data_IF_143261771881
#
_entry.id   IF_143261771881
#
_cell.length_a   1.000
_cell.length_b   1.000
_cell.length_c   1.000
_cell.angle_alpha   90.00
_cell.angle_beta   90.00
_cell.angle_gamma   90.00
#
_symmetry.space_group_name_H-M   'P 1'
#
loop_
_entity.id
_entity.type
_entity.pdbx_description
1 polymer ?
#
# COMPACT_ATOMS: atom_id res chain seq x y z
N UNK A 1 -7.77 26.23 -4.20
CA UNK A 1 -7.04 27.24 -5.48
C UNK A 1 -8.39 28.18 -5.78
N UNK A 2 -8.31 29.03 -5.59
CA UNK A 2 -9.62 29.90 -4.88
C UNK A 2 -9.76 30.98 -6.35
N UNK A 3 -8.43 30.98 -7.32
CA UNK A 3 -8.73 31.84 -8.58
C UNK A 3 -9.03 31.12 -9.64
N UNK A 4 -8.92 29.90 -9.63
CA UNK A 4 -8.93 28.85 -10.62
C UNK A 4 -10.78 28.79 -10.52
N UNK A 5 -11.09 28.64 -8.88
CA UNK A 5 -12.74 28.12 -8.88
C UNK A 5 -13.55 29.57 -9.24
N UNK A 6 -12.83 30.86 -9.27
CA UNK A 6 -13.49 31.59 -10.15
C UNK A 6 -14.39 31.88 -12.03
N UNK A 7 -12.56 31.60 -12.25
CA UNK A 7 -12.77 30.86 -13.54
C UNK A 7 -13.62 30.08 -13.96
N UNK A 8 -13.53 28.91 -13.06
CA UNK A 8 -14.55 27.81 -13.32
C UNK A 8 -16.11 28.30 -13.25
N UNK A 9 -16.27 29.09 -12.20
CA UNK A 9 -17.30 29.71 -12.01
C UNK A 9 -17.88 30.29 -13.37
N UNK A 10 -17.22 31.36 -13.58
CA UNK A 10 -17.24 31.91 -15.40
C UNK A 10 -17.59 30.66 -16.35
N UNK A 11 -16.71 30.09 -16.30
CA UNK A 11 -17.00 29.15 -17.31
C UNK A 11 -18.54 28.24 -17.54
N UNK A 12 -18.84 27.91 -16.05
CA UNK A 12 -19.97 27.13 -15.94
C UNK A 12 -21.28 27.79 -16.21
N UNK A 13 -20.91 29.18 -16.07
CA UNK A 13 -22.27 30.38 -16.12
C UNK A 13 -22.16 30.30 -17.81
N UNK A 14 -20.91 30.42 -18.31
CA UNK A 14 -21.41 30.64 -20.22
C UNK A 14 -22.16 29.33 -20.52
N UNK A 15 -21.19 28.13 -20.07
CA UNK A 15 -21.68 26.45 -20.37
C UNK A 15 -23.44 26.75 -20.27
N UNK A 16 -23.97 26.77 -18.74
CA UNK A 16 -24.95 26.67 -18.31
C UNK A 16 -26.22 27.43 -19.33
N UNK A 17 -25.83 28.55 -19.55
CA UNK A 17 -26.59 30.20 -20.42
C UNK A 17 -26.89 29.41 -21.95
N UNK A 18 -25.42 28.81 -22.66
CA UNK A 18 -25.53 28.26 -23.73
C UNK A 18 -26.44 27.15 -23.76
N UNK A 19 -26.56 26.42 -23.13
CA UNK A 19 -27.23 24.85 -22.87
C UNK A 19 -28.47 25.09 -22.62
N UNK A 20 -28.74 26.17 -21.86
CA UNK A 20 -30.65 26.72 -22.06
C UNK A 20 -31.16 27.42 -23.29
N UNK A 21 -30.42 27.91 -24.01
CA UNK A 21 -30.76 28.76 -25.13
C UNK A 21 -30.95 27.30 -26.25
N UNK A 22 -29.80 26.31 -26.40
CA UNK A 22 -30.13 25.37 -26.99
C UNK A 22 -31.11 24.70 -26.68
N UNK A 23 -31.23 24.33 -25.56
CA UNK A 23 -32.75 23.37 -25.20
C UNK A 23 -33.83 24.29 -25.26
N UNK A 24 -33.87 25.38 -25.07
CA UNK A 24 -35.32 26.45 -25.82
C UNK A 24 -35.56 25.54 -27.45
N UNK A 25 -33.99 26.41 -28.17
CA UNK A 25 -34.15 26.05 -29.46
C UNK A 25 -33.16 25.08 -30.32
N UNK A 26 -33.73 23.80 -30.18
CA UNK A 26 -33.20 22.98 -30.23
C UNK A 26 -32.30 22.92 -32.44
N UNK A 27 -32.97 23.29 -32.94
CA UNK A 27 -32.52 23.27 -34.66
C UNK A 27 -31.39 23.86 -34.53
N UNK A 28 -30.10 23.24 -34.70
CA UNK A 28 -28.62 23.32 -34.77
C UNK A 28 -28.36 24.48 -35.50
N UNK A 29 -28.73 25.25 -36.71
CA UNK A 29 -28.51 26.46 -37.90
C UNK A 29 -29.10 27.42 -36.77
N UNK A 30 -30.26 27.37 -35.78
CA UNK A 30 -30.51 28.54 -35.10
C UNK A 30 -29.85 28.45 -33.75
N UNK A 31 -29.16 27.31 -33.05
CA UNK A 31 -28.58 27.40 -31.75
C UNK A 31 -27.04 27.59 -32.16
N UNK A 32 -26.36 27.28 -32.87
CA UNK A 32 -25.05 27.71 -33.41
C UNK A 32 -25.18 28.98 -33.87
N UNK A 33 -26.08 29.70 -34.25
CA UNK A 33 -25.97 31.21 -35.25
C UNK A 33 -25.96 32.21 -34.50
N UNK A 34 -26.54 31.96 -32.81
CA UNK A 34 -26.70 32.73 -31.71
C UNK A 34 -25.56 33.70 -31.38
N UNK A 35 -25.79 35.46 -31.47
CA UNK A 35 -24.59 36.03 -31.41
C UNK A 35 -23.79 35.47 -29.98
N UNK A 36 -22.22 36.14 -30.36
CA UNK A 36 -21.58 35.48 -29.23
C UNK A 36 -21.56 34.58 -28.21
N UNK A 37 -21.90 33.35 -29.02
CA UNK A 37 -21.63 31.65 -28.72
C UNK A 37 -20.15 31.27 -28.96
N UNK A 38 -19.70 31.43 -30.17
CA UNK A 38 -17.98 31.15 -30.72
C UNK A 38 -17.52 31.85 -29.34
N UNK A 39 -17.39 33.06 -29.83
CA UNK A 39 -16.21 33.79 -28.57
C UNK A 39 -16.53 33.61 -27.19
N UNK A 40 -17.74 33.27 -26.62
CA UNK A 40 -17.92 32.38 -25.34
C UNK A 40 -17.39 31.45 -25.22
N UNK A 41 -17.48 30.52 -26.27
CA UNK A 41 -16.89 29.11 -25.77
C UNK A 41 -15.17 28.79 -26.20
N UNK A 42 -14.59 30.02 -27.16
CA UNK A 42 -13.33 29.99 -26.87
C UNK A 42 -13.15 30.89 -26.12
N UNK A 43 -13.81 31.59 -25.51
CA UNK A 43 -13.06 32.30 -24.20
C UNK A 43 -13.08 31.42 -23.57
N UNK A 44 -14.04 30.94 -22.79
CA UNK A 44 -14.25 29.42 -21.72
C UNK A 44 -13.33 28.44 -21.93
N UNK A 45 -12.64 28.02 -23.42
CA UNK A 45 -11.52 27.06 -23.93
C UNK A 45 -10.66 27.73 -23.23
N UNK A 46 -10.12 29.00 -23.10
CA UNK A 46 -8.51 29.68 -22.98
C UNK A 46 -8.76 30.25 -21.54
N UNK A 47 -9.86 29.94 -20.52
CA UNK A 47 -9.69 29.51 -18.60
C UNK A 47 -9.77 28.06 -18.48
N UNK A 48 -10.38 27.47 -19.45
CA UNK A 48 -9.86 25.52 -18.89
C UNK A 48 -8.79 25.80 -19.18
N UNK A 49 -8.22 26.19 -20.00
CA UNK A 49 -6.65 26.05 -20.31
C UNK A 49 -5.72 26.08 -18.92
N UNK A 50 -6.05 27.70 -18.72
CA UNK A 50 -5.53 28.33 -17.73
C UNK A 50 -5.61 27.34 -15.99
N UNK A 51 -7.07 27.06 -15.97
CA UNK A 51 -7.59 26.09 -14.76
C UNK A 51 -6.88 24.85 -14.69
N UNK A 52 -6.72 23.67 -15.91
CA UNK A 52 -6.00 23.00 -16.24
C UNK A 52 -4.08 22.67 -15.42
N UNK A 53 -3.75 24.17 -16.35
CA UNK A 53 -2.30 24.00 -15.69
C UNK A 53 -2.38 24.07 -14.30
N UNK A 54 -3.03 25.28 -13.76
CA UNK A 54 -3.14 25.62 -12.09
C UNK A 54 -3.69 24.26 -11.40
N UNK A 55 -4.25 23.44 -11.73
CA UNK A 55 -4.42 22.32 -11.21
C UNK A 55 -3.15 21.25 -11.30
N UNK A 56 -2.61 21.05 -12.55
CA UNK A 56 -1.90 20.16 -12.63
C UNK A 56 -0.44 21.16 -11.87
N UNK A 57 -0.04 21.77 -11.72
CA UNK A 57 1.00 22.60 -10.91
C UNK A 57 0.77 22.24 -8.85
N UNK A 58 -0.59 22.37 -8.99
CA UNK A 58 -1.19 22.05 -7.37
C UNK A 58 -0.74 20.82 -6.94
N UNK A 59 -1.22 19.78 -8.49
CA UNK A 59 -0.96 18.26 -8.38
C UNK A 59 0.40 18.05 -8.29
N UNK A 60 1.13 18.61 -8.54
CA UNK A 60 2.68 18.40 -8.58
C UNK A 60 3.14 18.52 -7.16
N UNK A 61 2.48 19.79 -6.90
CA UNK A 61 2.96 20.52 -5.32
C UNK A 61 2.84 18.92 -4.41
N UNK A 62 1.77 18.44 -4.48
CA UNK A 62 1.46 17.30 -3.38
C UNK A 62 2.07 16.12 -3.43
N UNK A 63 2.82 15.74 -4.90
CA UNK A 63 3.86 15.30 -5.56
C UNK A 63 4.49 15.01 -4.21
N UNK A 64 5.09 16.65 -4.73
CA UNK A 64 6.19 17.09 -3.60
C UNK A 64 5.98 16.44 -2.23
N UNK A 65 5.19 16.72 -1.94
CA UNK A 65 5.27 16.25 -0.38
C UNK A 65 4.68 15.25 0.10
N UNK A 66 4.20 14.15 -0.83
CA UNK A 66 3.90 12.46 -0.86
C UNK A 66 4.59 12.41 -1.93
N UNK A 67 5.80 11.64 -2.03
CA UNK A 67 6.47 11.11 -3.08
C UNK A 67 5.57 9.94 -4.12
N UNK A 68 4.77 9.33 -2.94
CA UNK A 68 4.03 7.90 -3.10
C UNK A 68 2.97 7.97 -4.68
N UNK A 69 2.14 9.20 -4.08
CA UNK A 69 0.96 9.77 -5.51
C UNK A 69 2.05 10.28 -6.82
N UNK A 70 3.19 9.99 -7.17
CA UNK A 70 3.48 9.46 -8.49
C UNK A 70 3.07 8.40 -8.99
N UNK A 71 2.50 7.56 -8.15
CA UNK A 71 1.85 6.04 -8.53
C UNK A 71 0.60 6.28 -9.12
N UNK A 72 0.16 7.32 -8.75
CA UNK A 72 -1.60 7.40 -8.97
C UNK A 72 -1.75 8.71 -10.01
N UNK A 73 -2.66 8.47 -11.16
CA UNK A 73 -3.02 9.31 -12.42
C UNK A 73 -3.64 10.86 -11.32
N UNK A 74 -3.67 11.75 -12.53
CA UNK A 74 -4.19 12.56 -12.11
C UNK A 74 -5.49 12.88 -11.71
N UNK A 75 -6.59 11.69 -12.09
CA UNK A 75 -7.87 11.77 -11.82
C UNK A 75 -8.27 10.92 -10.51
N UNK A 76 -7.22 9.98 -10.41
CA UNK A 76 -7.04 9.58 -8.80
C UNK A 76 -7.20 10.49 -7.62
N UNK A 77 -6.01 11.39 -8.28
CA UNK A 77 -5.31 12.09 -6.93
C UNK A 77 -6.44 12.95 -6.70
N UNK A 78 -6.78 13.77 -7.73
CA UNK A 78 -8.57 14.48 -7.50
C UNK A 78 -9.23 13.28 -6.63
N UNK A 79 -9.34 12.67 -6.91
CA UNK A 79 -10.83 11.55 -6.20
C UNK A 79 -10.37 11.61 -5.04
N UNK A 80 -9.18 11.22 -4.49
CA UNK A 80 -8.55 11.54 -2.80
C UNK A 80 -8.46 13.03 -2.44
N UNK A 81 -8.06 14.15 -3.60
CA UNK A 81 -8.62 15.51 -2.73
C UNK A 81 -9.29 16.36 -2.74
N UNK A 82 -10.30 15.73 -3.75
CA UNK A 82 -11.83 16.41 -3.58
C UNK A 82 -12.41 16.48 -2.51
N UNK A 83 -12.64 15.02 -2.16
CA UNK A 83 -12.84 14.48 -0.47
C UNK A 83 -12.31 14.62 0.27
N UNK A 84 -11.51 15.98 0.78
CA UNK A 84 -10.55 16.00 1.99
C UNK A 84 -10.96 15.59 3.33
N UNK A 85 -12.30 15.98 3.50
CA UNK A 85 -13.11 15.27 4.47
C UNK A 85 -13.65 13.58 4.83
N UNK A 86 -13.29 13.36 4.03
CA UNK A 86 -13.80 11.69 3.88
C UNK A 86 -12.41 10.87 3.54
N UNK A 87 -11.62 10.49 4.67
CA UNK A 87 -10.38 10.09 4.36
C UNK A 87 -10.65 8.29 4.29
N UNK A 88 -11.77 7.90 3.94
CA UNK A 88 -12.04 6.01 3.47
C UNK A 88 -11.88 6.32 1.98
N UNK A 89 -12.14 7.63 1.07
CA UNK A 89 -11.92 7.59 -0.35
C UNK A 89 -10.24 7.41 -0.58
N UNK A 90 -9.44 7.15 0.29
CA UNK A 90 -7.64 6.45 0.03
C UNK A 90 -8.05 4.72 -0.80
N UNK A 91 -8.97 4.36 0.33
CA UNK A 91 -8.59 2.88 0.20
C UNK A 91 -8.31 2.13 -0.74
N UNK A 92 -9.01 3.02 -2.23
CA UNK A 92 -9.14 1.88 -3.67
C UNK A 92 -7.61 2.51 -3.84
N UNK A 93 -7.03 3.34 -3.64
CA UNK A 93 -5.85 3.85 -4.37
C UNK A 93 -4.65 3.72 -3.76
N UNK A 94 -5.27 3.12 -2.37
CA UNK A 94 -3.28 2.79 -1.56
C UNK A 94 -2.92 1.65 -2.26
N UNK A 95 -3.40 0.53 -2.45
CA UNK A 95 -2.45 -0.45 -3.76
C UNK A 95 -1.43 0.15 -4.38
N UNK A 96 -1.77 1.46 -5.05
CA UNK A 96 -0.31 1.84 -5.81
C UNK A 96 0.18 2.67 -5.00
N UNK A 97 0.05 2.82 -4.01
CA UNK A 97 0.78 3.88 -3.20
C UNK A 97 1.89 3.23 -2.00
N UNK A 98 1.21 1.99 -1.84
CA UNK A 98 2.08 1.38 -0.92
C UNK A 98 1.81 -0.20 -1.47
N UNK A 99 3.29 -0.56 -1.68
CA UNK A 99 2.89 -2.84 -1.81
C UNK A 99 3.39 -3.16 -0.70
N UNK A 100 1.82 -3.98 -0.43
CA UNK A 100 1.96 -4.73 0.72
C UNK A 100 0.22 -4.35 1.92
N UNK A 101 0.11 -2.98 1.51
CA UNK A 101 -1.04 -2.41 2.41
C UNK A 101 -1.79 -2.64 0.87
N UNK A 102 -3.31 -3.14 0.93
CA UNK A 102 -4.36 -2.74 0.54
C UNK A 102 -5.28 -1.97 1.36
N UNK A 103 -5.35 -2.52 2.34
CA UNK A 103 -6.73 -1.26 3.42
C UNK A 103 -5.75 -0.84 4.62
N UNK A 104 -6.14 0.38 5.06
CA UNK A 104 -6.07 0.50 6.54
C UNK A 104 -7.56 0.20 7.38
N UNK A 105 -7.40 -0.09 8.52
CA UNK A 105 -8.29 -0.27 10.12
C UNK A 105 -8.78 1.02 10.37
N UNK A 106 -10.12 1.83 9.68
CA UNK A 106 -10.67 2.79 10.22
C UNK A 106 -11.61 2.48 11.45
N UNK A 107 -11.76 3.36 12.37
CA UNK A 107 -12.76 3.02 13.41
C UNK A 107 -13.58 4.07 13.00
N UNK A 108 -14.78 4.28 13.78
CA UNK A 108 -16.06 5.14 13.62
C UNK A 108 -15.15 6.43 13.69
N UNK A 109 -14.12 7.30 14.29
CA UNK A 109 -13.79 7.91 14.73
C UNK A 109 -12.88 8.72 13.27
N UNK A 110 -12.48 8.00 12.62
CA UNK A 110 -11.41 8.38 11.51
C UNK A 110 -10.03 8.35 11.79
N UNK A 111 -9.78 7.54 13.14
CA UNK A 111 -8.88 7.18 13.75
C UNK A 111 -8.16 5.25 12.94
N UNK A 112 -6.69 5.42 12.67
CA UNK A 112 -6.34 4.13 11.89
C UNK A 112 -5.59 3.75 13.15
N UNK A 113 -5.92 1.95 13.13
CA UNK A 113 -5.30 1.07 14.05
C UNK A 113 -4.44 0.24 13.39
N UNK A 114 -4.36 0.31 12.56
CA UNK A 114 -3.65 -1.04 11.28
C UNK A 114 -3.74 -1.29 10.00
N UNK A 115 -3.13 -1.98 9.51
CA UNK A 115 -3.14 -2.21 7.72
C UNK A 115 -3.32 -3.81 7.80
N UNK A 116 -3.97 -4.09 6.48
CA UNK A 116 -4.62 -5.36 5.59
C UNK A 116 -3.97 -5.32 4.22
N UNK A 117 -3.24 -6.49 3.90
CA UNK A 117 -2.47 -6.71 3.31
C UNK A 117 -3.79 -7.57 2.29
N UNK A 118 -3.56 -7.16 0.76
CA UNK A 118 -4.29 -8.03 -0.10
C UNK A 118 -4.70 -9.45 -0.10
N UNK A 119 -4.20 -10.06 0.96
CA UNK A 119 -4.19 -11.42 1.23
C UNK A 119 -5.42 -11.73 2.46
N UNK A 120 -5.40 -10.73 2.98
CA UNK A 120 -6.58 -10.54 4.57
C UNK A 120 -5.21 -10.53 5.83
N UNK A 121 -3.93 -10.78 5.41
CA UNK A 121 -2.88 -10.74 6.69
C UNK A 121 -3.26 -9.31 7.44
N UNK A 122 -3.31 -9.26 8.36
CA UNK A 122 -3.58 -7.96 9.46
C UNK A 122 -1.82 -7.49 10.26
N UNK A 123 -2.02 -6.28 9.97
CA UNK A 123 -0.64 -5.72 11.11
C UNK A 123 -1.17 -4.93 11.98
N UNK A 124 -1.53 -4.52 13.17
CA UNK A 124 -1.63 -3.49 14.21
C UNK A 124 -0.90 -2.50 14.30
N UNK A 125 -0.88 -1.60 14.13
CA UNK A 125 -0.14 -0.07 14.21
C UNK A 125 0.29 -0.23 15.72
N UNK A 126 1.72 0.21 16.16
CA UNK A 126 2.25 0.26 17.30
C UNK A 126 1.73 2.25 17.81
N UNK A 127 0.93 2.61 16.99
CA UNK A 127 0.30 3.54 17.70
C UNK A 127 -0.46 4.13 16.91
N UNK A 128 -1.86 4.61 17.32
CA UNK A 128 -2.92 5.21 16.38
C UNK A 128 -2.41 6.29 15.87
N UNK A 129 -3.39 6.95 14.51
CA UNK A 129 -3.27 7.81 13.56
C UNK A 129 -4.70 8.58 13.38
N UNK A 130 -5.04 9.34 13.93
CA UNK A 130 -6.07 9.97 13.51
C UNK A 130 -6.02 11.07 13.09
N UNK A 131 -6.86 11.10 11.65
CA UNK A 131 -6.94 11.31 10.44
C UNK A 131 -7.66 13.30 10.13
N UNK A 132 -8.27 13.07 11.47
CA UNK A 132 -8.49 14.85 11.67
C UNK A 132 -7.65 15.62 11.96
N UNK A 133 -6.67 15.40 13.11
CA UNK A 133 -4.99 16.03 13.19
C UNK A 133 -4.72 16.84 12.19
N UNK A 134 -4.72 15.97 10.94
CA UNK A 134 -4.47 16.48 9.61
C UNK A 134 -5.16 17.62 9.12
N UNK A 135 -6.19 18.09 9.77
CA UNK A 135 -7.49 19.41 8.78
C UNK A 135 -7.27 19.22 7.58
N UNK A 136 -7.79 17.50 6.76
CA UNK A 136 -7.91 17.59 5.06
C UNK A 136 -6.70 17.81 4.89
N UNK A 137 -5.40 17.90 4.87
CA UNK A 137 -4.25 17.26 4.66
C UNK A 137 -4.02 15.86 4.21
N UNK A 138 -4.36 15.30 3.52
CA UNK A 138 -4.11 13.84 3.30
C UNK A 138 -2.96 13.25 3.25
N UNK A 139 -1.92 14.44 2.64
CA UNK A 139 -1.12 14.05 2.67
C UNK A 139 0.28 13.75 4.10
N UNK A 140 -0.46 14.26 5.03
CA UNK A 140 0.82 14.44 6.12
C UNK A 140 0.00 13.41 7.11
N UNK A 141 -1.21 12.88 7.24
CA UNK A 141 -1.50 11.37 7.72
C UNK A 141 -1.12 10.66 7.23
N UNK A 142 -0.98 10.15 5.63
CA UNK A 142 -0.55 9.43 4.56
C UNK A 142 1.29 9.01 5.30
N UNK A 143 1.50 10.21 5.36
CA UNK A 143 3.16 10.31 5.59
C UNK A 143 3.32 9.55 7.47
N UNK A 144 2.89 10.00 8.02
CA UNK A 144 2.39 9.04 9.10
C UNK A 144 2.25 7.46 9.02
N UNK A 145 1.15 7.05 8.37
CA UNK A 145 0.76 6.20 8.37
C UNK A 145 2.32 5.22 7.64
N UNK A 146 3.26 6.25 6.59
CA UNK A 146 4.20 5.19 5.94
C UNK A 146 5.54 5.05 7.61
N UNK A 147 5.43 6.45 8.30
CA UNK A 147 6.15 6.15 9.35
C UNK A 147 5.85 4.83 10.44
N UNK A 148 4.63 4.88 10.55
CA UNK A 148 4.07 3.77 11.46
C UNK A 148 3.93 2.21 11.06
N UNK A 149 4.08 2.12 9.66
CA UNK A 149 3.96 0.72 9.38
C UNK A 149 5.16 0.38 9.14
N UNK A 150 6.27 1.20 9.02
CA UNK A 150 7.84 0.60 9.47
C UNK A 150 8.29 0.32 10.97
N UNK A 151 7.84 1.03 11.66
CA UNK A 151 7.73 0.78 13.04
C UNK A 151 7.42 -0.49 13.81
N UNK A 152 5.72 -0.62 13.22
CA UNK A 152 5.00 -1.20 13.63
C UNK A 152 5.75 -3.00 13.00
N UNK A 153 5.83 -3.01 11.79
CA UNK A 153 6.57 -4.49 11.40
C UNK A 153 7.80 -4.41 11.90
N UNK A 154 8.90 -3.60 11.98
CA UNK A 154 9.64 -3.85 13.00
C UNK A 154 9.37 -3.99 14.46
N UNK A 155 8.59 -3.54 15.00
CA UNK A 155 8.07 -3.87 16.66
C UNK A 155 7.64 -5.73 16.59
N UNK A 156 6.80 -6.00 15.68
CA UNK A 156 6.17 -7.47 15.39
C UNK A 156 7.40 -8.38 14.87
N UNK A 157 8.31 -7.80 14.40
CA UNK A 157 9.67 -8.95 13.85
C UNK A 157 10.29 -8.58 15.50
N UNK A 158 10.61 -7.89 16.43
CA UNK A 158 11.31 -8.07 17.95
C UNK A 158 10.83 -8.90 18.44
N UNK A 159 9.14 -8.98 19.08
CA UNK A 159 8.26 -10.07 19.22
C UNK A 159 8.62 -11.06 18.61
N UNK A 160 8.31 -10.95 17.60
CA UNK A 160 8.54 -12.68 16.81
C UNK A 160 10.13 -13.42 16.83
N UNK A 161 10.52 -12.15 16.90
CA UNK A 161 12.36 -13.44 17.31
C UNK A 161 12.38 -13.43 19.00
N UNK A 162 12.02 -12.56 20.00
CA UNK A 162 12.05 -13.06 21.36
C UNK A 162 10.74 -14.54 21.41
N UNK A 163 9.72 -14.67 20.75
CA UNK A 163 9.34 -15.66 20.99
C UNK A 163 9.78 -17.49 20.06
N UNK A 164 10.84 -16.95 19.75
CA UNK A 164 10.99 -18.31 18.23
C UNK A 164 11.97 -19.13 18.84
N UNK A 165 12.43 -18.77 20.01
CA UNK A 165 13.11 -19.94 20.91
C UNK A 165 12.27 -20.97 21.64
N UNK A 166 11.22 -19.84 22.56
CA UNK A 166 10.23 -20.12 23.31
C UNK A 166 9.34 -21.23 22.47
N UNK A 167 8.88 -21.31 21.23
CA UNK A 167 8.05 -21.77 20.83
C UNK A 167 8.08 -23.13 19.31
N UNK A 168 7.32 -24.31 19.27
CA UNK A 168 7.74 -24.59 18.39
C UNK A 168 8.14 -24.22 17.26
N UNK A 169 8.57 -24.31 16.09
CA UNK A 169 8.98 -23.51 14.79
C UNK A 169 7.94 -23.68 13.79
N UNK A 170 6.96 -25.18 14.40
CA UNK A 170 6.07 -25.56 13.54
C UNK A 170 4.78 -24.92 13.94
N UNK A 171 4.82 -25.01 15.39
CA UNK A 171 3.65 -23.62 15.76
C UNK A 171 3.88 -22.34 15.55
N UNK A 172 5.27 -21.97 15.60
CA UNK A 172 5.14 -20.41 15.67
C UNK A 172 5.43 -19.78 14.40
N UNK A 173 5.23 -20.72 13.04
CA UNK A 173 4.90 -20.46 11.67
C UNK A 173 3.99 -20.07 11.25
N UNK A 174 2.76 -20.67 12.38
CA UNK A 174 1.44 -20.28 11.54
C UNK A 174 0.91 -19.05 12.82
N UNK A 175 1.52 -18.76 13.51
CA UNK A 175 1.23 -17.41 14.19
C UNK A 175 1.24 -16.21 14.13
N UNK A 176 2.68 -16.14 12.98
CA UNK A 176 3.33 -14.56 12.77
C UNK A 176 2.77 -14.53 10.99
N UNK A 177 2.79 -13.06 10.92
CA UNK A 177 2.70 -12.63 9.62
C UNK A 177 3.72 -12.99 8.85
N UNK A 178 3.35 -13.53 7.59
CA UNK A 178 3.98 -14.14 6.59
C UNK A 178 5.77 -13.12 6.12
N UNK A 179 5.73 -12.61 6.36
CA UNK A 179 6.97 -11.50 5.98
C UNK A 179 7.65 -11.65 7.45
N UNK A 180 7.27 -11.61 8.52
CA UNK A 180 7.89 -12.02 9.72
C UNK A 180 8.79 -13.33 9.94
N UNK A 181 7.86 -14.01 9.35
CA UNK A 181 7.88 -15.65 9.39
C UNK A 181 9.25 -15.65 8.98
N UNK A 182 9.25 -15.21 7.45
CA UNK A 182 10.43 -15.68 6.49
C UNK A 182 11.54 -14.84 6.99
N UNK A 183 11.38 -13.44 7.55
CA UNK A 183 12.43 -12.73 7.86
C UNK A 183 13.18 -13.08 8.98
N UNK A 184 12.36 -13.46 10.03
CA UNK A 184 13.26 -13.78 11.36
C UNK A 184 13.64 -15.63 11.06
N UNK A 185 13.16 -16.55 10.23
CA UNK A 185 13.53 -17.76 9.91
C UNK A 185 14.92 -17.25 9.37
N UNK A 186 15.00 -16.57 8.00
CA UNK A 186 16.39 -16.08 7.68
C UNK A 186 17.44 -15.39 8.26
N UNK A 187 17.25 -14.99 9.75
CA UNK A 187 17.73 -14.25 10.79
C UNK A 187 18.54 -15.34 11.79
N UNK A 188 17.78 -16.33 11.84
CA UNK A 188 17.90 -17.38 12.54
C UNK A 188 19.05 -18.59 11.89
N UNK A 189 18.27 -18.70 10.61
CA UNK A 189 19.26 -19.59 9.68
C UNK A 189 20.32 -19.20 9.35
N UNK A 190 20.98 -17.55 9.14
CA UNK A 190 22.03 -17.16 9.23
C UNK A 190 23.20 -17.26 10.32
N UNK A 191 22.21 -17.01 11.42
CA UNK A 191 23.11 -17.30 12.88
C UNK A 191 23.37 -18.71 12.65
N UNK A 192 22.83 -19.81 13.03
CA UNK A 192 22.61 -21.11 12.99
C UNK A 192 24.02 -21.34 11.98
N UNK A 193 24.13 -21.29 10.81
CA UNK A 193 24.83 -21.30 9.34
C UNK A 193 26.04 -21.19 10.49
N UNK A 194 26.58 -19.78 10.44
CA UNK A 194 27.53 -19.35 11.01
C UNK A 194 27.93 -19.94 11.97
N UNK A 195 27.47 -19.99 13.17
CA UNK A 195 28.12 -21.39 13.93
C UNK A 195 28.30 -22.46 13.79
N UNK A 196 27.47 -22.87 12.66
CA UNK A 196 27.97 -24.48 12.18
C UNK A 196 29.29 -24.66 11.29
N UNK A 197 29.22 -23.44 10.46
CA UNK A 197 30.47 -22.99 9.82
C UNK A 197 31.80 -23.78 10.24
N UNK A 198 32.01 -22.14 11.93
CA UNK A 198 32.75 -22.50 12.77
C UNK A 198 33.28 -24.05 13.53
N UNK A 199 31.96 -24.72 13.75
CA UNK A 199 32.33 -26.20 13.97
C UNK A 199 32.76 -27.29 12.77
N UNK A 200 33.16 -26.86 11.58
CA UNK A 200 33.62 -27.47 10.24
C UNK A 200 32.44 -28.38 9.60
N UNK A 201 33.09 -29.03 9.30
CA UNK A 201 31.94 -29.98 8.35
C UNK A 201 31.24 -31.16 9.39
N UNK A 202 31.49 -31.34 10.52
CA UNK A 202 30.35 -31.95 11.66
C UNK A 202 29.26 -31.85 12.18
N UNK A 203 29.84 -29.86 11.80
CA UNK A 203 28.84 -29.03 12.12
C UNK A 203 27.71 -28.30 11.31
N UNK A 204 27.80 -28.33 9.86
CA UNK A 204 27.16 -28.15 8.81
C UNK A 204 26.66 -29.65 8.28
N UNK A 205 27.01 -30.77 9.15
CA UNK A 205 25.97 -31.97 8.46
C UNK A 205 25.03 -32.17 9.73
N UNK A 206 25.38 -31.68 10.91
CA UNK A 206 24.81 -32.21 12.09
C UNK A 206 23.46 -31.27 11.65
N UNK A 207 23.43 -29.71 11.06
CA UNK A 207 22.78 -28.75 11.12
C UNK A 207 22.13 -29.13 9.61
N UNK A 208 22.16 -29.43 8.88
CA UNK A 208 21.69 -29.80 7.44
C UNK A 208 20.19 -31.14 8.03
N UNK A 209 20.83 -31.61 8.98
CA UNK A 209 19.84 -33.11 9.48
C UNK A 209 18.34 -32.12 10.29
N UNK A 210 18.69 -31.11 11.15
CA UNK A 210 17.71 -29.64 11.63
C UNK A 210 17.18 -29.22 10.35
N UNK A 211 18.06 -29.06 9.00
CA UNK A 211 16.80 -28.62 8.14
C UNK A 211 16.00 -29.36 7.61
N UNK A 212 16.42 -30.75 7.50
CA UNK A 212 15.84 -31.30 6.73
C UNK A 212 14.45 -31.84 7.59
N UNK A 213 14.74 -31.92 8.71
CA UNK A 213 13.48 -32.35 9.87
C UNK A 213 12.81 -31.06 9.85
N UNK A 214 13.29 -29.63 10.16
CA UNK A 214 12.36 -28.81 9.88
C UNK A 214 11.43 -28.73 8.82
N UNK A 215 11.90 -28.92 7.68
CA UNK A 215 11.56 -28.75 5.81
C UNK A 215 10.51 -30.25 5.98
N UNK A 216 11.15 -31.39 6.66
CA UNK A 216 9.56 -32.42 7.11
C UNK A 216 8.84 -32.09 7.95
N UNK A 217 8.56 -31.12 8.55
CA UNK A 217 7.77 -30.50 9.50
C UNK A 217 6.33 -29.70 9.02
N UNK A 218 7.09 -29.01 8.54
CA UNK A 218 6.74 -27.90 7.48
C UNK A 218 5.42 -28.48 6.36
N UNK A 219 6.04 -29.60 5.38
CA UNK A 219 5.34 -30.13 4.44
C UNK A 219 4.79 -30.65 5.04
N UNK A 220 4.74 -31.77 6.19
CA UNK A 220 3.29 -32.22 6.65
C UNK A 220 2.27 -31.18 7.28
N UNK A 221 2.37 -29.99 7.45
CA UNK A 221 1.45 -28.73 8.25
C UNK A 221 0.86 -28.91 6.39
N UNK A 222 1.60 -28.11 5.55
CA UNK A 222 1.04 -28.17 4.06
C UNK A 222 -0.28 -29.48 3.96
N UNK A 223 0.37 -30.56 3.98
CA UNK A 223 -0.39 -31.95 3.97
C UNK A 223 -1.88 -31.52 4.32
N UNK A 224 -1.75 -30.80 5.86
CA UNK A 224 -2.49 -30.64 6.81
C UNK A 224 -3.88 -29.56 6.26
N UNK A 225 -5.09 -29.44 7.41
CA UNK A 225 -5.77 -28.38 7.30
C UNK A 225 -5.08 -27.04 7.62
N UNK A 226 -5.27 -26.11 6.99
CA UNK A 226 -4.70 -24.87 7.17
C UNK A 226 -5.73 -23.55 6.47
N UNK A 227 -5.43 -22.82 7.25
CA UNK A 227 -6.19 -21.82 6.33
C UNK A 227 -5.73 -21.12 5.46
N UNK A 228 -6.47 -20.31 4.77
CA UNK A 228 -5.80 -19.81 3.14
C UNK A 228 -4.74 -18.91 3.27
N UNK A 229 -4.68 -18.08 4.93
CA UNK A 229 -3.43 -16.89 5.24
C UNK A 229 -1.93 -17.77 4.87
N UNK A 230 -2.61 -18.82 5.83
CA UNK A 230 -1.03 -19.96 6.56
C UNK A 230 -0.72 -20.92 5.30
N UNK A 231 -1.72 -21.10 4.20
CA UNK A 231 -1.63 -22.06 2.98
C UNK A 231 -0.06 -20.96 2.26
N UNK A 232 -0.12 -19.66 1.88
CA UNK A 232 0.70 -18.89 1.31
C UNK A 232 1.61 -18.68 2.09
N UNK A 233 1.59 -18.23 3.22
CA UNK A 233 2.84 -18.14 3.99
C UNK A 233 3.93 -19.87 4.05
N UNK A 234 3.24 -20.25 4.40
CA UNK A 234 3.71 -21.81 4.31
C UNK A 234 4.39 -22.30 2.88
N UNK A 235 3.54 -21.92 2.05
CA UNK A 235 3.76 -21.91 0.34
C UNK A 235 5.42 -21.68 0.19
N UNK A 236 5.30 -19.94 0.54
CA UNK A 236 6.47 -19.15 0.12
C UNK A 236 7.88 -19.78 1.16
N UNK A 237 7.16 -19.95 2.37
CA UNK A 237 8.62 -20.49 3.08
C UNK A 237 9.34 -21.80 2.40
N UNK A 238 8.30 -22.64 2.36
CA UNK A 238 9.03 -23.92 1.80
C UNK A 238 10.19 -23.57 0.84
N UNK A 239 9.83 -22.76 0.08
CA UNK A 239 10.68 -22.51 -1.31
C UNK A 239 12.12 -22.19 -0.65
N UNK A 240 12.08 -21.04 0.76
CA UNK A 240 12.89 -20.31 1.29
C UNK A 240 13.35 -21.45 1.82
N UNK A 241 13.37 -22.32 3.00
CA UNK A 241 13.86 -23.67 3.82
C UNK A 241 14.46 -24.80 2.50
N UNK A 242 13.72 -24.61 1.30
CA UNK A 242 14.43 -25.83 0.22
C UNK A 242 15.91 -25.24 0.03
N UNK A 243 16.01 -23.86 -0.65
CA UNK A 243 16.86 -22.92 -0.84
C UNK A 243 17.80 -23.51 0.13
N UNK A 244 17.44 -22.67 1.01
CA UNK A 244 18.40 -22.64 2.65
C UNK A 244 19.37 -23.66 2.83
N UNK A 245 18.58 -24.96 2.94
CA UNK A 245 19.00 -26.52 2.93
C UNK A 245 20.37 -26.35 1.63
N UNK A 246 19.56 -26.08 0.71
CA UNK A 246 20.11 -26.29 -0.64
C UNK A 246 22.01 -25.88 -0.28
N UNK A 247 22.10 -24.60 0.00
CA UNK A 247 22.91 -23.88 0.35
C UNK A 247 23.80 -24.32 1.19
N UNK A 248 23.46 -24.41 2.22
CA UNK A 248 24.17 -25.54 3.26
C UNK A 248 24.42 -26.85 3.04
N UNK A 249 23.65 -27.82 2.37
CA UNK A 249 24.61 -28.60 1.50
C UNK A 249 25.83 -28.67 0.58
N UNK A 250 25.67 -27.50 0.05
CA UNK A 250 26.62 -27.19 -1.24
C UNK A 250 28.03 -26.52 -0.32
N UNK A 251 27.83 -25.84 0.81
CA UNK A 251 28.82 -25.15 1.74
C UNK A 251 29.43 -26.63 2.27
N UNK A 252 29.11 -27.37 2.79
CA UNK A 252 29.25 -28.86 3.54
C UNK A 252 30.14 -29.35 2.64
N UNK A 253 29.78 -30.00 1.29
CA UNK A 253 31.03 -30.44 0.26
C UNK A 253 32.00 -30.47 0.00
N UNK A 254 32.24 -28.19 0.40
CA UNK A 254 33.53 -28.25 0.12
C UNK A 254 34.85 -28.19 1.48
#
# INVERSE_FOLDING_TARGET
>A
MPEEGKMFSTVDRNFKDIMAKCAKNPLVLEACTQVGVLEKIIDSNVLLDKINRGLNAYLEKKRLFFPRFFFLSNDEMLEILSETKDPLRVQPHLKKCFEGIAKLDFDSDLVIHGMFSSEGEAVQFSYTIDTNEAKGAVEKWLLQVQNCMLVSVRDVIEEAIEEYQNTPRKQWVQEWPGQVVICVGSIFWTQEVHESIGMGSDGLNAYLKVLHDQLGDIVDLVRGKLTTQQRITLGALVVIDVHARDVVHDIALK
#
